data_IF_001876665315
#
_entry.id   IF_001876665315
#
_cell.length_a   1.000
_cell.length_b   1.000
_cell.length_c   1.000
_cell.angle_alpha   90.00
_cell.angle_beta   90.00
_cell.angle_gamma   90.00
#
_symmetry.space_group_name_H-M   'P 1'
#
loop_
_entity.id
_entity.type
_entity.pdbx_description
1 polymer ?
#
# COMPACT_ATOMS: atom_id res chain seq x y z
N UNK A 1 3.15 16.54 8.48
CA UNK A 1 2.33 15.71 8.08
C UNK A 1 3.39 14.97 7.54
N UNK A 2 3.52 13.26 7.25
CA UNK A 2 4.54 12.65 7.52
C UNK A 2 4.97 12.34 5.56
N UNK A 3 6.18 12.27 5.05
CA UNK A 3 5.90 12.56 3.38
C UNK A 3 5.57 11.14 2.71
N UNK A 4 4.91 11.40 1.61
CA UNK A 4 5.34 9.94 1.03
C UNK A 4 5.90 9.94 -0.08
N UNK A 5 7.09 9.88 -0.85
CA UNK A 5 7.89 9.64 -1.55
C UNK A 5 7.20 8.15 -2.88
N UNK A 6 6.68 7.69 -3.06
CA UNK A 6 6.09 6.83 -4.00
C UNK A 6 4.85 7.51 -4.98
N UNK A 7 5.16 8.10 -6.17
CA UNK A 7 4.17 8.68 -6.56
C UNK A 7 3.45 7.45 -7.64
N UNK A 8 2.45 8.05 -7.66
CA UNK A 8 1.34 7.28 -9.00
C UNK A 8 2.07 7.88 -10.47
N UNK A 9 1.93 6.95 -11.32
CA UNK A 9 2.09 7.15 -13.06
C UNK A 9 1.14 7.62 -13.76
N UNK A 10 1.42 8.53 -14.63
CA UNK A 10 0.49 8.69 -15.77
C UNK A 10 -0.87 9.20 -15.20
N UNK A 11 -1.44 9.91 -14.15
CA UNK A 11 -2.79 10.15 -14.20
C UNK A 11 -3.57 11.02 -14.66
N UNK A 12 -2.45 11.74 -15.55
CA UNK A 12 -2.70 12.89 -15.92
C UNK A 12 -4.35 12.76 -16.83
N UNK A 13 -5.04 13.85 -17.08
CA UNK A 13 -5.81 13.83 -18.41
C UNK A 13 -4.97 13.06 -19.53
N UNK A 14 -6.12 12.17 -21.01
CA UNK A 14 -5.33 12.18 -21.95
C UNK A 14 -4.18 11.34 -21.38
N UNK A 15 -3.77 10.85 -20.59
CA UNK A 15 -2.41 10.01 -20.59
C UNK A 15 -2.45 8.88 -21.22
N UNK A 16 -0.73 8.61 -22.10
CA UNK A 16 -1.29 7.57 -22.79
C UNK A 16 -1.40 6.37 -22.01
N UNK A 17 -2.34 5.90 -22.26
CA UNK A 17 -2.61 4.45 -21.60
C UNK A 17 -3.59 3.61 -22.68
N UNK A 18 -3.73 2.64 -21.70
CA UNK A 18 -4.92 1.72 -22.44
C UNK A 18 -6.46 2.31 -21.21
N UNK A 19 -7.30 1.99 -22.12
CA UNK A 19 -8.78 1.80 -21.19
C UNK A 19 -8.46 0.42 -20.67
N UNK A 20 -10.08 0.31 -19.82
CA UNK A 20 -9.95 -0.59 -18.33
C UNK A 20 -10.68 -1.80 -19.44
N UNK A 21 -11.02 -1.96 -20.66
CA UNK A 21 -11.43 -2.85 -21.04
C UNK A 21 -10.63 -3.24 -22.18
N UNK A 22 -9.94 -2.19 -23.02
CA UNK A 22 -8.86 -2.34 -23.65
C UNK A 22 -7.63 -3.56 -23.00
N UNK A 23 -7.43 -3.19 -21.36
CA UNK A 23 -6.47 -3.47 -21.22
C UNK A 23 -7.18 -5.25 -20.36
N UNK A 24 -8.21 -5.25 -20.10
CA UNK A 24 -8.75 -6.90 -19.81
C UNK A 24 -8.46 -7.35 -20.85
N UNK A 25 -8.83 -7.01 -22.22
CA UNK A 25 -8.76 -8.25 -23.52
C UNK A 25 -7.48 -7.77 -24.27
N UNK A 26 -6.41 -7.21 -23.30
CA UNK A 26 -4.93 -7.84 -23.89
C UNK A 26 -4.34 -9.13 -23.61
N UNK A 27 -3.94 -9.97 -24.35
CA UNK A 27 -3.37 -10.81 -24.01
C UNK A 27 -2.22 -11.22 -23.27
N UNK A 28 -1.18 -9.78 -23.48
CA UNK A 28 0.10 -9.51 -22.64
C UNK A 28 -0.23 -9.25 -21.20
N UNK A 29 -1.71 -9.09 -20.66
CA UNK A 29 -1.71 -9.07 -19.28
C UNK A 29 -1.69 -10.16 -18.66
N UNK A 30 -2.34 -11.17 -19.55
CA UNK A 30 -1.64 -12.38 -19.05
C UNK A 30 -0.77 -13.06 -19.28
N UNK A 31 -0.30 -13.20 -20.50
CA UNK A 31 0.92 -13.68 -20.87
C UNK A 31 2.43 -13.28 -20.66
N UNK A 32 2.21 -11.48 -20.03
CA UNK A 32 3.28 -10.91 -20.37
C UNK A 32 3.76 -10.42 -21.34
N UNK A 33 4.82 -9.48 -21.39
CA UNK A 33 5.02 -8.53 -22.93
C UNK A 33 5.99 -9.32 -23.32
N UNK A 34 6.16 -10.30 -24.51
CA UNK A 34 6.77 -11.32 -25.41
C UNK A 34 7.81 -9.77 -26.12
N UNK A 35 9.24 -10.40 -26.53
CA UNK A 35 9.88 -9.71 -27.00
C UNK A 35 9.50 -8.92 -28.48
N UNK A 36 9.87 -8.00 -28.91
CA UNK A 36 9.43 -6.99 -29.79
C UNK A 36 9.24 -5.80 -29.44
N UNK A 37 8.16 -5.07 -30.02
CA UNK A 37 8.14 -3.44 -30.18
C UNK A 37 6.99 -3.18 -29.16
N UNK A 38 7.85 -2.54 -28.05
CA UNK A 38 6.94 -2.44 -26.87
C UNK A 38 5.87 -0.94 -27.11
N UNK A 39 4.87 -1.22 -27.10
CA UNK A 39 4.06 -0.25 -27.14
C UNK A 39 3.74 0.64 -25.54
N UNK A 40 3.68 1.77 -25.70
CA UNK A 40 4.37 2.56 -24.38
C UNK A 40 2.97 2.48 -23.45
N UNK A 41 1.37 2.74 -24.41
CA UNK A 41 0.46 2.33 -23.98
C UNK A 41 -0.07 1.62 -23.23
N UNK A 42 0.32 0.37 -23.23
CA UNK A 42 -0.06 -0.96 -23.03
C UNK A 42 0.67 -1.63 -21.67
N UNK A 43 2.47 -0.99 -21.77
CA UNK A 43 3.08 -0.45 -20.33
C UNK A 43 3.42 0.52 -20.02
N UNK A 44 2.59 1.68 -19.91
CA UNK A 44 1.95 2.88 -19.35
C UNK A 44 0.69 2.49 -18.40
N UNK A 45 0.16 1.54 -18.61
CA UNK A 45 -1.30 0.84 -17.86
C UNK A 45 -1.15 0.27 -17.12
N UNK A 46 0.15 -0.76 -17.39
CA UNK A 46 0.43 -1.55 -16.10
C UNK A 46 1.46 -0.66 -15.32
N UNK A 47 2.38 0.27 -15.59
CA UNK A 47 2.89 1.20 -14.27
C UNK A 47 2.17 1.89 -14.12
N UNK A 48 0.78 2.23 -14.69
CA UNK A 48 -0.29 3.33 -13.79
C UNK A 48 -1.24 2.31 -12.52
N UNK A 49 -1.51 0.79 -13.07
CA UNK A 49 -2.13 0.31 -12.18
C UNK A 49 -1.12 -0.61 -10.89
N UNK A 50 -0.03 -0.57 -11.30
CA UNK A 50 1.12 -0.79 -10.24
C UNK A 50 1.40 0.32 -9.02
N UNK A 51 1.84 1.74 -9.98
CA UNK A 51 2.31 2.81 -8.73
C UNK A 51 0.69 3.17 -8.10
N UNK A 52 -0.46 3.07 -8.80
CA UNK A 52 -1.41 4.21 -7.62
C UNK A 52 -1.38 2.75 -6.30
N UNK A 53 -1.39 1.14 -6.45
CA UNK A 53 -1.54 0.86 -5.80
C UNK A 53 -0.29 0.96 -4.60
N UNK A 54 0.88 1.12 -5.13
CA UNK A 54 2.07 1.53 -4.25
C UNK A 54 1.74 2.48 -3.63
N UNK A 55 1.65 3.69 -4.38
CA UNK A 55 1.38 5.01 -3.70
C UNK A 55 0.21 5.16 -2.41
N UNK A 56 -0.78 4.25 -2.43
CA UNK A 56 -1.95 3.85 -1.40
C UNK A 56 -1.63 3.43 -0.46
N UNK A 57 -0.67 2.44 -0.76
CA UNK A 57 0.22 1.78 0.60
C UNK A 57 0.90 2.43 1.26
N UNK A 58 2.09 2.91 0.48
CA UNK A 58 2.89 4.28 1.06
C UNK A 58 2.14 5.67 1.47
N UNK A 59 1.32 5.82 1.40
CA UNK A 59 0.33 6.93 2.08
C UNK A 59 -0.49 6.36 3.26
N UNK A 60 -0.86 5.29 3.27
CA UNK A 60 -1.32 4.47 4.86
C UNK A 60 -0.15 4.64 5.40
N UNK A 61 1.40 3.89 4.94
CA UNK A 61 2.24 3.84 6.04
C UNK A 61 2.12 5.03 6.90
N UNK A 62 2.62 6.32 5.78
CA UNK A 62 3.19 7.38 6.57
C UNK A 62 2.08 7.95 7.39
N UNK A 63 0.77 7.79 6.65
CA UNK A 63 -0.33 8.42 7.51
C UNK A 63 -0.29 7.62 8.93
N UNK A 64 -0.40 6.40 9.06
CA UNK A 64 -0.84 5.47 10.51
C UNK A 64 0.53 5.75 11.39
N UNK A 65 2.15 5.45 10.53
CA UNK A 65 3.23 5.16 11.31
C UNK A 65 3.54 6.73 11.68
N UNK A 66 3.30 7.77 11.24
CA UNK A 66 3.47 9.03 11.24
C UNK A 66 4.90 9.42 10.88
N UNK A 67 5.53 8.92 10.03
CA UNK A 67 7.13 9.02 10.21
C UNK A 67 7.10 8.93 8.34
N UNK A 68 7.88 9.20 7.63
CA UNK A 68 8.51 9.47 6.30
C UNK A 68 8.66 8.35 5.56
N UNK A 69 7.74 8.09 4.46
CA UNK A 69 8.12 6.96 3.85
C UNK A 69 9.27 7.51 2.07
N UNK A 70 10.16 7.31 2.26
CA UNK A 70 11.33 7.60 1.17
C UNK A 70 11.81 6.77 -0.07
N UNK A 71 11.73 7.13 -1.33
CA UNK A 71 12.11 6.14 -2.20
C UNK A 71 13.73 6.29 -2.22
N UNK A 72 14.69 5.98 -1.35
CA UNK A 72 16.01 5.59 -1.47
C UNK A 72 16.28 4.38 -0.95
N UNK A 73 16.06 3.14 -1.05
CA UNK A 73 16.17 1.88 -1.18
C UNK A 73 16.40 1.50 0.50
N UNK A 74 15.76 2.05 1.39
CA UNK A 74 15.42 1.51 2.69
C UNK A 74 14.41 0.82 2.97
N UNK A 75 15.28 -0.79 2.69
CA UNK A 75 13.91 -1.58 2.62
C UNK A 75 13.27 -1.87 4.28
N UNK A 76 14.52 -1.41 4.96
CA UNK A 76 14.48 -1.98 7.03
C UNK A 76 13.59 -1.04 7.15
N UNK A 77 13.74 0.28 7.04
CA UNK A 77 12.83 1.65 7.39
C UNK A 77 11.63 1.52 7.19
N UNK A 78 11.35 1.39 5.72
CA UNK A 78 9.69 0.33 5.56
C UNK A 78 8.96 -0.66 5.58
N UNK A 79 9.80 -1.27 5.99
CA UNK A 79 9.25 -2.52 6.80
C UNK A 79 9.06 -2.11 8.17
N UNK A 80 10.01 -1.67 8.90
CA UNK A 80 9.52 -0.81 10.38
C UNK A 80 8.39 -0.22 10.66
N UNK A 81 8.36 1.06 9.24
CA UNK A 81 7.17 1.99 9.29
C UNK A 81 5.98 1.15 8.90
N UNK A 82 5.80 0.17 8.44
CA UNK A 82 4.93 -0.96 7.60
C UNK A 82 3.96 -1.83 9.05
N UNK A 83 4.86 -1.97 9.63
CA UNK A 83 4.68 -2.49 11.06
C UNK A 83 3.85 -1.48 12.12
N UNK A 84 4.56 -0.65 12.41
CA UNK A 84 3.97 0.40 12.97
C UNK A 84 2.51 0.98 12.61
N UNK A 85 2.71 1.43 11.63
CA UNK A 85 1.51 1.73 10.65
C UNK A 85 -0.05 0.49 10.90
N UNK A 86 0.51 -1.04 11.02
CA UNK A 86 -0.15 -1.50 11.32
C UNK A 86 -0.96 -1.75 12.71
N UNK A 87 0.09 -1.39 13.17
CA UNK A 87 -0.17 -1.46 14.73
C UNK A 87 -1.23 -0.56 15.27
N UNK A 88 -0.70 1.11 14.54
CA UNK A 88 -1.30 1.78 15.02
C UNK A 88 -2.76 2.27 14.10
N UNK A 89 -3.26 1.34 13.14
CA UNK A 89 -3.84 1.31 12.33
C UNK A 89 -5.27 0.19 13.16
N UNK A 90 -4.91 -0.74 14.06
CA UNK A 90 -5.83 -1.73 14.80
C UNK A 90 -5.72 -0.80 15.84
N UNK A 91 -6.77 -0.96 16.85
CA UNK A 91 -8.35 -0.69 17.24
C UNK A 91 -7.03 -1.00 18.69
N UNK A 92 -6.31 0.03 20.10
CA UNK A 92 -5.93 -0.66 20.95
C UNK A 92 -6.89 -1.49 21.58
N UNK A 93 -6.25 -2.90 21.77
CA UNK A 93 -6.85 -3.99 22.59
C UNK A 93 -6.92 -3.39 24.16
N UNK A 94 -8.30 -3.16 24.39
CA UNK A 94 -8.22 -2.52 25.69
C UNK A 94 -8.67 -3.63 26.98
N UNK A 95 -8.14 -3.45 27.98
CA UNK A 95 -8.61 -3.97 29.13
C UNK A 95 -9.86 -3.97 29.59
N UNK A 96 -10.64 -5.62 29.94
CA UNK A 96 -11.91 -5.66 30.25
C UNK A 96 -12.43 -4.66 31.35
N UNK A 97 -13.48 -3.99 31.36
CA UNK A 97 -14.01 -3.35 32.03
C UNK A 97 -15.59 -3.93 32.76
N UNK A 98 -16.65 -3.27 33.83
CA UNK A 98 -18.31 -3.88 34.18
C UNK A 98 -18.87 -3.40 32.77
N UNK A 99 -18.13 -2.44 31.76
CA UNK A 99 -19.52 -1.92 31.12
C UNK A 99 -18.58 -2.03 29.55
N UNK A 100 -17.26 -2.43 29.50
CA UNK A 100 -16.72 -3.11 28.30
C UNK A 100 -16.22 -4.02 27.80
N UNK A 101 -16.16 -4.74 27.05
CA UNK A 101 -15.74 -5.84 26.69
C UNK A 101 -14.33 -5.33 25.97
N UNK A 102 -13.55 -6.48 26.58
CA UNK A 102 -11.88 -6.32 26.67
C UNK A 102 -11.27 -7.27 26.76
N UNK A 103 -9.77 -7.75 27.44
CA UNK A 103 -8.99 -9.10 27.36
C UNK A 103 -8.90 -9.07 29.43
N UNK A 104 -8.67 -9.66 30.16
CA UNK A 104 -8.16 -9.68 31.02
C UNK A 104 -7.14 -10.87 31.42
N UNK A 105 -6.00 -10.25 31.84
CA UNK A 105 -4.96 -10.85 32.77
C UNK A 105 -5.47 -12.26 33.48
N UNK A 106 -5.62 -13.24 33.62
CA UNK A 106 -5.69 -14.61 34.46
C UNK A 106 -4.82 -14.42 35.28
N UNK A 107 -4.70 -13.94 36.89
CA UNK A 107 -3.60 -14.07 37.51
C UNK A 107 -3.84 -15.26 38.55
N UNK A 108 -2.89 -16.33 39.45
CA UNK A 108 -3.26 -17.18 39.82
C UNK A 108 -3.22 -16.30 41.43
N UNK A 109 -2.71 -14.96 41.28
CA UNK A 109 -2.19 -13.89 42.63
C UNK A 109 -3.98 -14.40 43.50
N UNK A 110 -3.93 -15.60 44.26
CA UNK A 110 -5.08 -15.11 45.47
C UNK A 110 -4.54 -14.12 46.40
N UNK A 111 -5.38 -12.68 46.63
CA UNK A 111 -4.85 -11.68 47.31
C UNK A 111 -4.60 -12.32 48.98
#
# INVERSE_FOLDING_TARGET
MAKNEFLTFGMAEGANVLSNDEYAALAARVNGFSAGVAKSRELNKAWRQSSIITHILADFIAKESGNDVLDNGNIDALKSNLALAIKNALPEVRDATLTEKGIIQLSNATD
#
